data_IF_264910687364
#
_entry.id   IF_264910687364
#
_cell.length_a   1.000
_cell.length_b   1.000
_cell.length_c   1.000
_cell.angle_alpha   90.00
_cell.angle_beta   90.00
_cell.angle_gamma   90.00
#
_symmetry.space_group_name_H-M   'P 1'
#
loop_
_entity.id
_entity.type
_entity.pdbx_description
1 polymer ?
#
# COMPACT_ATOMS: atom_id res chain seq x y z
N UNK A 1 -20.18 12.56 3.99
CA UNK A 1 -19.79 12.44 4.97
C UNK A 1 -18.64 13.46 5.38
N UNK A 2 -17.78 14.30 4.35
CA UNK A 2 -17.13 15.33 5.19
C UNK A 2 -17.55 16.24 5.69
N UNK A 3 -18.96 16.64 5.46
CA UNK A 3 -19.58 18.08 6.64
C UNK A 3 -20.13 17.49 7.60
N UNK A 4 -20.22 16.29 7.98
CA UNK A 4 -20.27 15.96 9.44
C UNK A 4 -18.65 16.16 9.83
N UNK A 5 -17.76 15.80 9.36
CA UNK A 5 -16.39 15.80 10.38
C UNK A 5 -16.20 17.26 10.78
N UNK A 6 -16.70 18.47 9.91
CA UNK A 6 -16.58 19.65 9.96
C UNK A 6 -17.51 20.38 11.32
N UNK A 7 -18.77 19.63 11.36
CA UNK A 7 -19.23 20.16 12.66
C UNK A 7 -18.76 19.36 14.19
N UNK A 8 -18.24 18.26 13.94
CA UNK A 8 -17.25 17.79 15.21
C UNK A 8 -16.38 18.84 15.80
N UNK A 9 -15.70 19.42 14.94
CA UNK A 9 -13.96 19.95 15.39
C UNK A 9 -14.45 21.24 16.19
N UNK A 10 -15.53 21.81 15.54
CA UNK A 10 -16.34 22.81 16.26
C UNK A 10 -16.14 23.30 17.88
N UNK A 11 -16.64 22.14 18.35
CA UNK A 11 -17.26 21.29 20.04
C UNK A 11 -16.17 21.58 20.37
N UNK A 12 -14.83 21.76 20.27
CA UNK A 12 -13.87 21.45 21.34
C UNK A 12 -13.10 22.68 21.17
N UNK A 13 -13.13 23.64 22.02
CA UNK A 13 -12.10 25.01 22.14
C UNK A 13 -10.81 24.22 22.91
N UNK A 14 -9.70 24.40 22.07
CA UNK A 14 -8.63 24.19 22.96
C UNK A 14 -7.40 24.51 21.92
N UNK A 15 -6.98 26.23 21.62
CA UNK A 15 -6.56 26.76 20.69
C UNK A 15 -5.13 26.87 20.30
N UNK A 16 -4.40 25.66 21.05
CA UNK A 16 -3.31 25.26 20.74
C UNK A 16 -2.85 23.82 19.87
N UNK A 17 -3.36 23.13 20.43
CA UNK A 17 -3.42 21.41 20.10
C UNK A 17 -3.41 21.31 18.29
N UNK A 18 -4.91 21.91 18.19
CA UNK A 18 -5.14 21.78 16.87
C UNK A 18 -4.59 23.01 15.82
N UNK A 19 -3.79 23.79 15.88
CA UNK A 19 -3.02 24.73 15.21
C UNK A 19 -1.82 23.69 14.78
N UNK A 20 -1.00 22.95 15.78
CA UNK A 20 -0.04 21.86 15.89
C UNK A 20 -0.56 20.68 15.20
N UNK A 21 -1.69 20.14 14.96
CA UNK A 21 -1.86 18.97 14.67
C UNK A 21 -2.28 19.19 12.89
N UNK A 22 -2.94 20.58 12.78
CA UNK A 22 -3.05 21.41 11.56
C UNK A 22 -2.07 21.26 10.56
N UNK A 23 -0.96 22.24 11.24
CA UNK A 23 0.38 22.11 10.58
C UNK A 23 1.35 20.91 10.36
N UNK A 24 1.16 19.74 10.77
CA UNK A 24 1.69 18.41 10.76
C UNK A 24 0.70 17.99 9.83
N UNK A 25 -0.62 18.31 9.81
CA UNK A 25 -1.09 17.34 8.12
C UNK A 25 -0.96 18.17 7.63
N UNK A 26 -0.34 19.34 6.93
CA UNK A 26 -0.06 20.57 5.69
C UNK A 26 1.30 19.75 5.35
N UNK A 27 2.06 19.57 6.54
CA UNK A 27 3.09 19.06 5.88
C UNK A 27 3.17 17.65 5.56
N UNK A 28 2.46 16.67 6.11
CA UNK A 28 2.33 15.49 5.20
C UNK A 28 1.53 15.20 3.87
N UNK A 29 0.23 16.51 3.98
CA UNK A 29 0.42 16.17 2.59
C UNK A 29 1.32 16.92 1.65
N UNK A 30 2.13 17.96 1.82
CA UNK A 30 3.29 18.24 1.28
C UNK A 30 4.51 17.38 0.56
N UNK A 31 4.33 16.86 1.83
CA UNK A 31 5.46 15.35 1.81
C UNK A 31 4.48 14.51 0.54
N UNK A 32 3.41 13.94 0.46
CA UNK A 32 2.61 12.88 -0.69
C UNK A 32 2.67 14.22 -1.32
N UNK A 33 2.21 15.06 -1.76
CA UNK A 33 2.39 15.63 -3.43
C UNK A 33 3.96 15.53 -3.75
N UNK A 34 4.97 15.69 -2.93
CA UNK A 34 6.54 16.32 -3.53
C UNK A 34 6.84 14.37 -3.84
N UNK A 35 6.11 13.50 -3.23
CA UNK A 35 6.44 11.98 -3.55
C UNK A 35 5.99 11.80 -4.81
N UNK A 36 4.78 12.24 -5.40
CA UNK A 36 3.57 12.10 -6.60
C UNK A 36 4.70 12.98 -7.69
N UNK A 37 4.95 13.81 -7.14
CA UNK A 37 4.90 14.96 -8.20
C UNK A 37 6.94 14.60 -8.56
N UNK A 38 7.46 14.06 -7.98
CA UNK A 38 9.00 13.03 -8.30
C UNK A 38 8.89 11.85 -8.92
N UNK A 39 7.72 11.04 -8.63
CA UNK A 39 7.48 9.95 -9.04
C UNK A 39 6.56 10.28 -10.35
N UNK A 40 6.01 11.49 -10.63
CA UNK A 40 5.52 11.70 -12.12
C UNK A 40 6.71 12.15 -12.96
N UNK A 41 7.83 12.98 -12.08
CA UNK A 41 9.03 13.13 -12.99
C UNK A 41 10.04 11.98 -13.22
N UNK A 42 9.99 10.76 -12.70
CA UNK A 42 10.78 9.65 -12.90
C UNK A 42 9.95 9.01 -13.61
N UNK A 43 8.49 8.71 -13.67
CA UNK A 43 7.82 8.52 -15.27
C UNK A 43 8.24 9.42 -16.35
N UNK A 44 8.45 10.00 -16.54
CA UNK A 44 9.08 11.23 -17.78
C UNK A 44 9.98 10.88 -18.12
N UNK A 45 11.47 10.44 -17.46
CA UNK A 45 12.64 9.65 -18.08
C UNK A 45 12.55 8.95 -18.53
N UNK A 46 11.86 8.23 -18.22
CA UNK A 46 11.33 6.95 -19.24
C UNK A 46 10.90 7.12 -20.53
N UNK A 47 10.79 8.20 -21.17
CA UNK A 47 10.71 8.67 -22.28
C UNK A 47 11.50 8.62 -24.12
N UNK A 48 12.95 8.85 -23.22
CA UNK A 48 13.92 8.81 -24.36
C UNK A 48 14.27 7.39 -25.17
N UNK A 49 14.37 6.49 -24.37
CA UNK A 49 14.32 5.03 -25.40
C UNK A 49 13.47 4.76 -26.27
N UNK A 50 12.04 5.04 -26.21
CA UNK A 50 10.94 4.70 -27.28
C UNK A 50 11.51 4.62 -28.65
N UNK A 51 11.73 5.74 -29.07
CA UNK A 51 11.53 6.11 -30.68
C UNK A 51 12.75 4.82 -31.10
N UNK A 52 13.76 4.45 -30.53
CA UNK A 52 14.63 3.53 -30.98
C UNK A 52 13.76 2.06 -31.18
N UNK A 53 12.85 1.87 -30.36
CA UNK A 53 12.58 0.58 -29.70
C UNK A 53 11.40 0.15 -31.07
N UNK A 54 10.55 0.97 -31.71
CA UNK A 54 9.79 1.46 -32.91
C UNK A 54 10.24 0.55 -34.08
N UNK A 55 11.80 0.35 -33.94
CA UNK A 55 12.52 -0.05 -35.40
C UNK A 55 12.61 -1.18 -35.13
N UNK A 56 12.48 -1.99 -33.55
CA UNK A 56 12.51 -3.67 -33.33
C UNK A 56 11.36 -4.73 -33.34
N UNK A 57 9.88 -3.94 -33.14
CA UNK A 57 8.72 -4.75 -32.86
C UNK A 57 8.11 -5.03 -34.01
N UNK A 58 8.95 -5.25 -35.50
CA UNK A 58 8.34 -5.62 -36.50
C UNK A 58 8.75 -6.92 -36.51
N UNK A 59 7.98 -8.02 -36.35
CA UNK A 59 7.71 -9.21 -35.99
C UNK A 59 7.56 -9.95 -34.49
N UNK A 60 6.18 -10.82 -34.62
CA UNK A 60 5.49 -11.04 -33.71
C UNK A 60 6.22 -11.91 -32.41
N UNK A 61 7.34 -12.75 -33.00
CA UNK A 61 7.96 -13.11 -31.83
C UNK A 61 8.92 -12.12 -31.12
N UNK A 62 9.79 -11.18 -31.87
CA UNK A 62 10.60 -10.16 -31.31
C UNK A 62 9.61 -9.60 -30.45
N UNK A 63 8.34 -8.97 -30.53
CA UNK A 63 7.06 -8.28 -30.24
C UNK A 63 6.71 -8.67 -28.82
N UNK A 64 6.57 -10.00 -28.65
CA UNK A 64 6.17 -10.65 -27.82
C UNK A 64 7.14 -10.50 -26.18
N UNK A 65 8.62 -11.21 -26.88
CA UNK A 65 9.57 -11.09 -26.09
C UNK A 65 9.85 -9.96 -25.06
N UNK A 66 9.62 -8.79 -26.51
CA UNK A 66 9.83 -7.22 -25.87
C UNK A 66 9.25 -7.06 -24.99
N UNK A 67 7.84 -7.27 -25.05
CA UNK A 67 6.56 -6.95 -24.04
C UNK A 67 6.74 -7.49 -22.74
N UNK A 68 7.43 -8.86 -22.60
CA UNK A 68 7.57 -9.23 -21.52
C UNK A 68 8.82 -8.86 -20.72
N UNK A 69 9.69 -8.72 -21.47
CA UNK A 69 11.13 -7.62 -20.78
C UNK A 69 10.93 -6.51 -20.06
N UNK A 70 9.71 -5.73 -20.69
CA UNK A 70 9.20 -4.39 -21.07
C UNK A 70 8.42 -4.09 -19.53
N UNK A 71 7.70 -5.45 -19.38
CA UNK A 71 6.83 -5.86 -18.29
C UNK A 71 7.55 -5.93 -16.79
N UNK A 72 8.54 -7.17 -17.11
CA UNK A 72 9.62 -7.52 -16.18
C UNK A 72 10.22 -5.80 -15.98
N UNK A 73 10.73 -5.03 -16.65
CA UNK A 73 11.60 -3.67 -16.36
C UNK A 73 11.05 -2.65 -15.06
N UNK A 74 9.66 -2.44 -15.82
CA UNK A 74 8.47 -1.62 -14.79
C UNK A 74 7.99 -2.25 -13.33
N UNK A 75 8.17 -3.97 -13.64
CA UNK A 75 7.96 -4.57 -11.97
C UNK A 75 9.54 -4.40 -11.39
N UNK A 76 9.91 -4.84 -11.74
CA UNK A 76 11.69 -4.73 -11.13
C UNK A 76 12.21 -3.42 -10.38
N UNK A 77 11.49 -2.41 -11.30
CA UNK A 77 12.24 -0.83 -10.65
C UNK A 77 11.41 -0.85 -9.50
N UNK A 78 10.39 -1.39 -9.32
CA UNK A 78 9.39 -0.73 -8.46
C UNK A 78 8.97 -1.96 -7.06
N UNK A 79 9.03 -3.20 -7.61
CA UNK A 79 9.21 -4.09 -6.31
C UNK A 79 10.45 -5.13 -6.35
N UNK A 80 10.52 -5.17 -4.99
CA UNK A 80 11.56 -6.49 -4.60
C UNK A 80 11.31 -8.22 -5.36
N UNK A 81 12.45 -8.61 -5.39
CA UNK A 81 11.92 -9.95 -5.77
C UNK A 81 10.79 -11.10 -5.16
N UNK A 82 10.57 -10.76 -3.44
CA UNK A 82 9.93 -11.48 -2.78
C UNK A 82 8.04 -11.04 -3.32
N UNK A 83 8.05 -9.72 -3.65
CA UNK A 83 6.75 -9.02 -3.61
C UNK A 83 5.64 -9.51 -5.19
N UNK A 84 6.58 -9.95 -6.28
CA UNK A 84 5.93 -10.94 -7.52
C UNK A 84 6.61 -12.29 -7.73
N UNK A 85 6.11 -12.86 -8.59
CA UNK A 85 6.39 -14.10 -9.26
C UNK A 85 6.38 -14.05 -10.75
N UNK A 86 7.55 -14.19 -11.57
CA UNK A 86 7.08 -14.50 -12.70
C UNK A 86 7.21 -15.27 -13.46
N UNK A 87 6.26 -15.87 -14.64
CA UNK A 87 6.01 -16.75 -14.98
C UNK A 87 5.33 -17.96 -14.32
N UNK A 88 4.11 -17.39 -13.16
CA UNK A 88 3.20 -18.03 -12.22
C UNK A 88 2.34 -18.58 -12.81
N UNK A 89 1.85 -20.01 -12.27
CA UNK A 89 0.79 -21.16 -12.40
C UNK A 89 -0.08 -20.65 -11.20
N UNK A 90 -0.74 -19.56 -11.65
CA UNK A 90 -1.96 -18.80 -10.92
C UNK A 90 -2.95 -19.78 -10.17
N UNK A 91 -3.23 -20.89 -11.16
CA UNK A 91 -4.80 -21.11 -10.42
C UNK A 91 -4.14 -22.95 -10.48
N UNK A 92 -3.32 -23.29 -9.20
CA UNK A 92 -3.08 -24.88 -9.23
C UNK A 92 -3.75 -25.40 -10.25
N UNK A 93 -2.80 -26.66 -11.15
CA UNK A 93 -3.27 -27.56 -12.20
C UNK A 93 -3.96 -27.61 -13.27
N UNK A 94 -3.69 -26.04 -13.46
CA UNK A 94 -4.28 -25.30 -14.73
C UNK A 94 -3.35 -25.49 -15.61
N UNK A 95 -2.13 -25.71 -15.44
CA UNK A 95 -1.17 -25.23 -16.52
C UNK A 95 -0.87 -24.20 -17.16
N UNK A 96 -1.59 -23.13 -16.78
CA UNK A 96 -2.36 -21.88 -17.61
C UNK A 96 -0.88 -21.18 -16.57
N UNK A 97 -0.23 -20.20 -17.02
CA UNK A 97 1.01 -19.46 -16.39
C UNK A 97 0.63 -18.43 -17.21
N UNK A 98 0.84 -16.89 -16.36
CA UNK A 98 0.94 -15.82 -16.40
C UNK A 98 2.25 -15.20 -16.53
N UNK A 99 2.48 -14.39 -17.12
CA UNK A 99 3.73 -12.95 -17.54
C UNK A 99 4.18 -12.89 -15.78
N UNK A 100 3.52 -12.06 -14.99
CA UNK A 100 3.39 -11.68 -13.77
C UNK A 100 2.22 -12.09 -12.75
N UNK A 101 2.83 -12.14 -11.46
CA UNK A 101 1.37 -11.96 -10.54
C UNK A 101 2.34 -11.04 -9.65
N UNK A 102 1.61 -10.03 -9.07
CA UNK A 102 1.83 -9.22 -8.13
C UNK A 102 0.92 -9.92 -6.71
N UNK A 103 2.33 -10.14 -5.76
CA UNK A 103 1.50 -10.64 -4.40
C UNK A 103 1.00 -9.34 -3.51
N UNK A 104 -0.25 -9.68 -3.27
CA UNK A 104 -1.05 -8.39 -2.16
C UNK A 104 -1.17 -8.92 -0.42
N UNK A 105 -1.75 -8.30 -0.09
CA UNK A 105 -1.90 -8.54 1.47
C UNK A 105 -2.80 -9.64 1.07
N UNK A 106 -2.87 -10.40 2.44
CA UNK A 106 -3.96 -11.77 2.99
C UNK A 106 -3.34 -12.84 1.80
N UNK A 107 -2.75 -13.03 0.87
CA UNK A 107 -2.35 -14.16 0.20
C UNK A 107 -2.74 -13.85 -0.89
N UNK A 108 -3.30 -12.97 -1.56
CA UNK A 108 -3.98 -12.72 -2.60
C UNK A 108 -2.81 -12.10 -4.13
N UNK A 109 -3.45 -12.36 -5.13
CA UNK A 109 -2.60 -12.09 -6.53
C UNK A 109 -3.26 -11.63 -7.34
N UNK A 110 -2.59 -10.86 -8.01
CA UNK A 110 -2.73 -9.97 -9.36
C UNK A 110 -2.02 -10.51 -10.11
N UNK A 111 -2.76 -11.13 -10.96
CA UNK A 111 -2.37 -11.35 -12.42
C UNK A 111 -2.13 -10.14 -13.35
N UNK A 112 -0.93 -10.33 -13.97
CA UNK A 112 -0.17 -9.44 -14.97
C UNK A 112 0.37 -10.11 -16.36
N UNK A 113 -0.81 -9.71 -17.53
CA UNK A 113 -0.54 -11.04 -18.76
C UNK A 113 -0.22 -9.71 -19.85
N UNK A 114 0.98 -10.14 -20.43
CA UNK A 114 1.64 -9.14 -21.74
C UNK A 114 0.83 -9.40 -23.23
N UNK A 115 -0.03 -8.03 -23.65
CA UNK A 115 -0.62 -8.40 -24.84
C UNK A 115 -0.16 -7.58 -26.09
N UNK A 116 0.70 -7.95 -27.00
CA UNK A 116 1.27 -7.06 -27.99
C UNK A 116 0.43 -7.48 -29.53
N UNK A 117 -0.75 -7.27 -30.08
CA UNK A 117 -1.17 -7.49 -30.98
C UNK A 117 -0.52 -6.52 -32.14
N UNK A 118 1.15 -6.80 -32.37
CA UNK A 118 1.85 -5.60 -33.12
C UNK A 118 1.51 -5.91 -34.78
N UNK A 119 1.22 -6.93 -35.05
CA UNK A 119 0.95 -7.11 -36.58
C UNK A 119 -0.45 -6.47 -36.96
N UNK A 120 -1.19 -6.54 -36.20
CA UNK A 120 -3.02 -6.04 -35.94
C UNK A 120 -2.43 -4.49 -36.00
N UNK A 121 -1.46 -3.98 -35.10
CA UNK A 121 -1.22 -1.95 -35.21
C UNK A 121 -0.05 -2.07 -36.49
N UNK A 122 0.67 -2.92 -36.78
CA UNK A 122 1.55 -2.83 -38.14
C UNK A 122 0.65 -2.10 -39.22
N UNK A 123 -0.81 -2.89 -39.37
CA UNK A 123 -1.65 -2.64 -39.98
C UNK A 123 -2.53 -1.64 -40.08
N UNK A 124 -2.63 -1.61 -39.00
CA UNK A 124 -3.44 -0.26 -38.79
C UNK A 124 -2.75 1.28 -39.72
N UNK A 125 -1.49 0.80 -38.84
CA UNK A 125 -0.58 2.13 -39.27
C UNK A 125 -0.34 2.28 -40.84
N UNK A 126 0.04 0.72 -41.36
CA UNK A 126 0.09 0.85 -42.52
C UNK A 126 -0.93 1.44 -43.64
N UNK A 127 -2.91 1.27 -43.05
CA UNK A 127 -3.71 1.57 -43.40
C UNK A 127 -3.86 3.13 -43.56
N UNK A 128 -3.38 3.48 -42.42
CA UNK A 128 -3.68 5.19 -41.90
C UNK A 128 -2.28 5.41 -43.16
N UNK A 129 -1.00 5.60 -43.22
CA UNK A 129 -0.55 5.77 -43.71
C UNK A 129 -0.35 6.05 -45.62
N UNK A 130 -1.31 5.42 -45.91
CA UNK A 130 -1.64 5.41 -47.18
C UNK A 130 -3.03 5.79 -47.45
N UNK A 131 -3.97 6.24 -46.13
CA UNK A 131 -4.91 7.15 -46.22
C UNK A 131 -5.92 6.93 -46.55
N UNK A 132 -6.05 5.10 -46.29
CA UNK A 132 -7.27 4.64 -46.86
C UNK A 132 -8.42 4.36 -45.69
N UNK A 133 -9.69 5.09 -45.46
CA UNK A 133 -10.53 4.97 -44.58
C UNK A 133 -11.33 3.64 -44.58
N UNK A 134 -11.36 2.74 -45.38
CA UNK A 134 -11.66 1.09 -44.90
C UNK A 134 -11.09 0.25 -44.51
N UNK A 135 -9.78 0.48 -44.97
CA UNK A 135 -8.97 -0.43 -44.30
C UNK A 135 -8.33 -0.16 -43.18
N UNK A 136 -8.74 1.25 -42.68
CA UNK A 136 -8.21 2.18 -41.26
C UNK A 136 -9.30 1.72 -40.14
N UNK A 137 -10.86 1.33 -40.94
CA UNK A 137 -11.58 1.12 -40.00
C UNK A 137 -11.60 -0.35 -39.44
N UNK A 138 -11.36 -1.57 -41.27
CA UNK A 138 -11.11 -2.97 -40.86
C UNK A 138 -10.56 -3.53 -39.84
N UNK A 139 -9.07 -2.47 -39.59
CA UNK A 139 -7.97 -2.69 -38.84
C UNK A 139 -8.13 -2.27 -37.30
N UNK A 140 -8.91 -1.14 -36.81
CA UNK A 140 -9.33 -1.12 -35.91
C UNK A 140 -10.53 -2.28 -35.48
N UNK A 141 -11.51 -2.39 -36.12
CA UNK A 141 -12.13 -3.61 -35.58
C UNK A 141 -11.80 -5.07 -35.74
N UNK A 142 -10.77 -5.28 -36.16
CA UNK A 142 -9.75 -6.04 -35.85
C UNK A 142 -8.80 -6.29 -34.44
N UNK A 143 -8.21 -5.09 -34.29
CA UNK A 143 -8.03 -5.22 -33.19
C UNK A 143 -9.17 -5.03 -31.82
N UNK A 144 -9.82 -4.01 -32.23
CA UNK A 144 -11.01 -4.69 -30.69
C UNK A 144 -11.57 -5.60 -30.58
N UNK A 145 -11.50 -6.54 -31.80
CA UNK A 145 -11.84 -7.88 -31.50
C UNK A 145 -10.87 -8.34 -30.67
N UNK A 146 -9.39 -8.77 -31.07
CA UNK A 146 -8.54 -9.37 -30.44
C UNK A 146 -8.13 -8.78 -29.42
N UNK A 147 -8.16 -7.36 -28.48
CA UNK A 147 -8.02 -7.10 -27.09
C UNK A 147 -9.50 -7.66 -26.72
N UNK A 148 -11.04 -7.77 -27.26
CA UNK A 148 -11.77 -8.01 -26.31
C UNK A 148 -11.57 -9.75 -26.39
N UNK A 149 -10.99 -10.46 -26.78
CA UNK A 149 -10.69 -11.78 -26.44
C UNK A 149 -9.55 -11.92 -25.77
N UNK A 150 -8.45 -11.14 -25.78
CA UNK A 150 -7.19 -11.37 -24.64
C UNK A 150 -7.81 -11.00 -23.71
N UNK A 151 -8.69 -10.14 -23.40
CA UNK A 151 -8.82 -9.87 -21.81
C UNK A 151 -10.27 -10.83 -21.39
N UNK A 152 -10.99 -11.88 -22.14
CA UNK A 152 -11.76 -12.71 -21.93
C UNK A 152 -10.90 -13.79 -21.53
N UNK A 153 -9.86 -14.10 -22.33
CA UNK A 153 -8.59 -15.04 -21.90
C UNK A 153 -8.01 -14.70 -20.44
N UNK A 154 -7.62 -13.96 -19.94
CA UNK A 154 -6.91 -13.60 -19.25
C UNK A 154 -8.30 -13.42 -17.84
N UNK A 155 -9.38 -13.24 -18.03
CA UNK A 155 -9.98 -13.43 -16.54
C UNK A 155 -10.38 -14.75 -16.53
N UNK A 156 -10.46 -16.22 -17.64
CA UNK A 156 -10.93 -17.10 -17.94
C UNK A 156 -9.57 -17.77 -17.24
N UNK A 157 -8.42 -17.57 -17.73
CA UNK A 157 -7.52 -18.30 -17.29
C UNK A 157 -6.85 -17.85 -15.95
N UNK A 158 -6.44 -16.79 -15.73
CA UNK A 158 -6.37 -16.35 -13.82
C UNK A 158 -6.93 -16.35 -13.35
N UNK A 159 -8.19 -15.71 -13.48
CA UNK A 159 -9.24 -15.19 -12.16
C UNK A 159 -9.96 -15.99 -11.59
N UNK A 160 -9.51 -15.87 -10.32
CA UNK A 160 -10.02 -17.10 -9.26
C UNK A 160 -10.71 -16.68 -8.11
N UNK A 161 -11.63 -16.40 -7.41
CA UNK A 161 -11.94 -15.79 -5.85
C UNK A 161 -11.54 -16.65 -4.76
N UNK A 162 -11.05 -16.20 -4.33
CA UNK A 162 -9.94 -16.78 -2.88
C UNK A 162 -8.51 -16.70 -3.40
N UNK A 163 -7.80 -16.88 -4.36
CA UNK A 163 -6.56 -17.00 -5.31
C UNK A 163 -5.77 -15.59 -5.72
N UNK A 164 -6.78 -15.40 -6.69
CA UNK A 164 -6.55 -13.74 -6.97
C UNK A 164 -7.66 -12.75 -6.42
N UNK A 165 -7.43 -11.51 -6.57
CA UNK A 165 -8.59 -10.53 -6.58
C UNK A 165 -8.95 -10.66 -7.82
N UNK A 166 -10.99 -9.95 -7.73
CA UNK A 166 -11.34 -9.78 -8.94
C UNK A 166 -11.41 -8.67 -9.93
N UNK A 167 -9.30 -9.01 -10.26
CA UNK A 167 -9.42 -7.94 -11.27
C UNK A 167 -7.91 -9.11 -11.77
N UNK A 168 -7.97 -8.31 -13.28
CA UNK A 168 -6.74 -8.73 -14.08
C UNK A 168 -5.90 -7.28 -14.86
N UNK A 169 -5.08 -7.89 -14.85
CA UNK A 169 -4.05 -6.70 -15.63
C UNK A 169 -3.77 -6.95 -16.94
N UNK A 170 -4.43 -6.60 -18.23
CA UNK A 170 -3.68 -6.56 -19.47
C UNK A 170 -2.37 -5.72 -19.61
N UNK A 171 -1.39 -5.68 -20.21
CA UNK A 171 -0.33 -5.28 -20.46
C UNK A 171 0.11 -4.87 -21.81
N UNK A 172 -0.19 -3.52 -22.22
CA UNK A 172 -0.44 -2.79 -23.82
C UNK A 172 1.50 -2.52 -24.35
N UNK A 173 2.12 -3.08 -24.64
CA UNK A 173 3.69 -2.45 -24.44
C UNK A 173 3.79 -1.57 -25.76
N UNK A 174 2.87 -0.36 -25.73
CA UNK A 174 3.19 0.30 -26.80
C UNK A 174 1.86 1.62 -26.22
N UNK A 175 2.67 2.79 -26.22
CA UNK A 175 1.54 4.18 -25.57
C UNK A 175 0.96 4.17 -27.39
N UNK A 176 1.28 3.84 -28.14
CA UNK A 176 0.87 4.12 -29.52
C UNK A 176 -0.87 3.37 -29.42
N UNK A 177 -0.43 2.48 -29.12
CA UNK A 177 -1.41 1.06 -29.30
C UNK A 177 -2.55 1.31 -28.26
N UNK A 178 -1.70 1.93 -27.11
CA UNK A 178 -2.74 2.26 -25.91
C UNK A 178 -4.11 3.55 -26.34
N UNK A 179 -3.62 4.19 -27.00
CA UNK A 179 -3.60 5.62 -27.40
C UNK A 179 -4.70 4.87 -28.65
N UNK A 180 -4.76 4.34 -29.41
CA UNK A 180 -5.22 3.73 -30.21
C UNK A 180 -6.58 3.29 -29.71
N UNK A 181 -6.47 2.02 -28.80
CA UNK A 181 -7.74 1.24 -27.98
C UNK A 181 -8.11 2.13 -27.21
N UNK A 182 -7.67 3.67 -26.81
CA UNK A 182 -8.73 5.00 -26.05
C UNK A 182 -9.23 5.32 -27.09
N UNK A 183 -9.20 5.31 -28.48
CA UNK A 183 -10.17 6.04 -29.28
C UNK A 183 -11.01 4.93 -29.88
N UNK A 184 -11.29 3.91 -29.13
CA UNK A 184 -12.31 2.74 -29.72
C UNK A 184 -13.37 2.66 -29.05
N UNK A 185 -14.49 3.97 -28.79
CA UNK A 185 -15.33 4.31 -28.32
C UNK A 185 -15.42 3.54 -26.64
N UNK A 186 -16.30 2.76 -26.17
CA UNK A 186 -16.45 2.50 -24.91
C UNK A 186 -15.85 1.69 -24.39
N UNK A 187 -14.30 0.48 -25.18
CA UNK A 187 -14.07 -0.55 -25.60
C UNK A 187 -13.26 -0.73 -24.17
N UNK A 188 -13.03 -0.03 -23.17
CA UNK A 188 -12.26 -0.27 -21.92
C UNK A 188 -12.87 -0.25 -20.96
N UNK A 189 -14.47 0.44 -21.07
CA UNK A 189 -15.09 0.08 -20.18
C UNK A 189 -16.03 -0.95 -20.11
N UNK A 190 -16.33 -1.45 -21.63
CA UNK A 190 -16.80 -2.87 -21.81
C UNK A 190 -16.14 -3.73 -21.24
N UNK A 191 -14.59 -4.10 -21.52
CA UNK A 191 -13.91 -4.84 -21.33
C UNK A 191 -13.73 -4.97 -19.66
N UNK A 192 -14.11 -3.90 -18.76
CA UNK A 192 -13.74 -3.98 -17.33
C UNK A 192 -15.00 -4.28 -16.94
N UNK A 193 -16.24 -4.11 -17.36
CA UNK A 193 -17.05 -4.30 -17.23
C UNK A 193 -17.51 -5.92 -17.15
N UNK A 194 -17.02 -6.41 -18.07
CA UNK A 194 -17.34 -7.40 -18.70
C UNK A 194 -16.40 -9.06 -18.10
N UNK A 195 -15.22 -8.12 -18.00
CA UNK A 195 -14.29 -9.22 -17.84
C UNK A 195 -13.40 -9.21 -16.67
N UNK A 196 -13.68 -7.73 -15.87
CA UNK A 196 -12.63 -7.23 -14.98
C UNK A 196 -11.25 -7.13 -15.28
N UNK A 197 -11.13 -6.84 -16.55
CA UNK A 197 -9.67 -6.43 -16.67
C UNK A 197 -9.27 -4.92 -17.35
N UNK A 198 -8.50 -4.64 -16.71
CA UNK A 198 -7.89 -3.31 -16.94
C UNK A 198 -6.81 -3.10 -18.44
N UNK A 199 -6.76 -2.39 -19.15
CA UNK A 199 -6.23 -2.18 -19.96
C UNK A 199 -4.94 -0.80 -19.50
N UNK A 200 -3.60 -1.59 -19.56
CA UNK A 200 -2.89 -0.40 -19.70
C UNK A 200 -1.59 -0.70 -20.55
N UNK A 201 -1.24 0.31 -20.58
CA UNK A 201 0.23 1.17 -20.95
C UNK A 201 1.06 1.24 -20.42
N UNK A 202 2.60 1.03 -20.84
CA UNK A 202 3.61 1.47 -19.60
C UNK A 202 3.46 2.43 -18.79
N UNK A 203 3.40 3.74 -18.93
CA UNK A 203 3.08 4.59 -17.95
C UNK A 203 1.93 4.50 -16.83
N UNK A 204 0.60 3.88 -17.82
CA UNK A 204 -0.26 3.95 -16.97
C UNK A 204 0.13 2.51 -16.14
N UNK A 205 0.18 1.63 -16.04
CA UNK A 205 0.88 0.73 -15.26
C UNK A 205 2.01 0.64 -14.12
N UNK A 206 3.00 1.57 -14.64
CA UNK A 206 4.00 2.48 -13.88
C UNK A 206 3.27 2.42 -13.08
N UNK A 207 2.45 3.90 -12.99
CA UNK A 207 1.75 4.93 -12.10
C UNK A 207 1.14 4.10 -11.26
N UNK A 208 0.22 2.90 -11.72
CA UNK A 208 -1.00 1.94 -11.07
C UNK A 208 0.02 1.24 -10.03
N UNK A 209 1.33 0.30 -10.27
CA UNK A 209 1.87 -0.52 -9.98
C UNK A 209 2.74 0.08 -8.40
N UNK A 210 3.35 1.60 -8.64
CA UNK A 210 3.59 2.62 -7.71
C UNK A 210 2.53 2.86 -6.73
N UNK A 211 1.19 2.60 -6.94
CA UNK A 211 0.16 3.54 -6.17
C UNK A 211 -0.12 2.37 -5.55
N UNK A 212 -0.64 0.79 -6.06
CA UNK A 212 -0.08 0.01 -5.19
C UNK A 212 0.89 -0.60 -4.14
N UNK A 213 2.12 -0.53 -4.71
CA UNK A 213 3.58 -0.56 -3.61
C UNK A 213 3.19 0.35 -2.54
N UNK A 214 2.82 1.75 -2.49
CA UNK A 214 2.79 3.13 -2.20
C UNK A 214 1.81 2.04 -1.15
N UNK A 215 0.61 1.97 -1.03
CA UNK A 215 -0.63 1.31 -0.40
C UNK A 215 0.18 0.26 0.67
N UNK A 216 0.76 -0.61 0.06
CA UNK A 216 1.60 -2.07 1.06
C UNK A 216 2.29 -1.12 1.76
N UNK A 217 3.20 0.00 1.14
CA UNK A 217 4.32 0.58 2.62
C UNK A 217 3.38 1.49 3.97
N UNK A 218 2.23 2.14 3.23
CA UNK A 218 1.20 2.75 4.41
C UNK A 218 0.53 1.42 5.12
N UNK A 219 -0.12 0.35 4.98
CA UNK A 219 0.04 -0.74 5.78
C UNK A 219 0.84 -0.77 6.26
N UNK A 220 1.86 -1.17 6.00
CA UNK A 220 3.20 -1.74 7.22
C UNK A 220 3.28 -1.16 7.58
N UNK A 221 3.19 0.35 7.31
CA UNK A 221 3.76 1.35 8.70
C UNK A 221 2.62 1.56 9.73
N UNK A 222 1.42 1.62 9.31
CA UNK A 222 0.33 1.55 10.37
C UNK A 222 0.23 0.24 11.40
N UNK A 223 0.46 -0.76 10.83
CA UNK A 223 0.79 -2.03 11.56
C UNK A 223 1.92 -1.94 12.74
N UNK A 224 2.99 -1.59 11.93
CA UNK A 224 4.47 -1.52 12.82
C UNK A 224 3.80 -0.27 13.95
N UNK A 225 2.83 0.99 13.75
CA UNK A 225 2.61 1.55 14.75
C UNK A 225 1.76 1.45 15.59
N UNK A 226 0.91 0.62 15.20
CA UNK A 226 -0.09 0.02 16.46
C UNK A 226 0.46 -1.14 16.93
N UNK A 227 1.41 -1.65 16.54
CA UNK A 227 2.64 -2.74 17.88
C UNK A 227 2.84 -1.86 18.68
N UNK A 228 3.67 -0.49 18.35
CA UNK A 228 4.68 0.21 19.02
C UNK A 228 3.33 1.13 19.93
N UNK A 229 2.38 1.39 19.42
CA UNK A 229 1.14 1.64 20.53
C UNK A 229 0.66 0.42 21.88
N UNK A 230 0.38 -0.87 21.49
CA UNK A 230 0.41 -1.60 22.27
C UNK A 230 1.13 -1.72 23.40
N UNK A 231 2.96 -2.05 22.54
CA UNK A 231 3.95 -2.03 23.63
C UNK A 231 4.10 -0.43 24.48
N UNK A 232 3.58 0.39 24.31
CA UNK A 232 3.15 2.06 25.06
C UNK A 232 2.35 1.82 26.21
N UNK A 233 1.31 1.21 25.89
CA UNK A 233 0.19 1.05 26.00
C UNK A 233 0.44 -0.19 27.65
N UNK A 234 1.15 -1.54 27.69
CA UNK A 234 1.27 -2.22 28.22
C UNK A 234 2.54 -1.37 29.64
N UNK A 235 3.67 -0.46 29.00
CA UNK A 235 4.70 0.38 29.31
C UNK A 235 3.87 1.13 30.49
N UNK A 236 3.06 2.24 29.98
CA UNK A 236 1.78 2.95 30.57
C UNK A 236 1.64 2.05 32.18
N UNK A 237 0.83 0.98 31.43
CA UNK A 237 0.53 0.04 33.20
C UNK A 237 1.30 -0.38 33.99
N UNK A 238 2.33 -0.60 33.67
CA UNK A 238 4.13 -1.01 33.92
C UNK A 238 4.26 0.62 35.04
N UNK A 239 4.08 1.49 34.77
CA UNK A 239 3.89 2.90 35.43
C UNK A 239 3.47 2.98 36.30
N UNK A 240 1.74 2.72 36.16
CA UNK A 240 0.96 2.84 37.07
C UNK A 240 0.77 2.13 38.01
N UNK A 241 1.03 0.88 37.77
CA UNK A 241 1.48 -0.28 38.90
C UNK A 241 2.51 0.17 40.23
N UNK A 242 3.72 0.98 39.34
CA UNK A 242 4.54 1.08 39.95
C UNK A 242 4.67 2.79 41.03
N UNK A 243 3.75 3.40 40.36
CA UNK A 243 3.23 4.40 41.29
C UNK A 243 2.12 3.88 42.68
N UNK A 244 1.34 3.01 42.44
CA UNK A 244 0.79 2.12 43.12
C UNK A 244 1.45 1.43 44.71
N UNK A 245 2.46 0.85 43.82
CA UNK A 245 3.43 0.04 45.08
C UNK A 245 4.46 1.01 45.85
N UNK A 246 4.42 2.26 45.08
CA UNK A 246 5.18 3.31 46.06
C UNK A 246 4.55 3.72 46.97
N UNK A 247 3.35 4.22 46.94
CA UNK A 247 1.87 4.95 47.70
C UNK A 247 2.41 3.40 48.52
N UNK A 248 1.83 2.33 48.27
CA UNK A 248 1.46 1.29 49.63
C UNK A 248 3.34 1.47 50.47
N UNK A 249 4.22 1.42 49.79
CA UNK A 249 5.82 1.76 50.49
C UNK A 249 5.46 2.84 51.42
N UNK A 250 5.26 3.55 50.96
CA UNK A 250 4.92 5.11 51.55
C UNK A 250 4.08 4.96 53.07
N UNK A 251 3.31 4.34 52.77
CA UNK A 251 2.35 3.47 54.08
C UNK A 251 2.19 3.01 54.60
N UNK A 252 3.78 2.01 54.00
CA UNK A 252 4.26 1.18 55.41
C UNK A 252 5.51 1.47 56.20
N UNK A 253 6.16 2.59 55.25
CA UNK A 253 7.11 3.33 56.22
C UNK A 253 6.52 4.50 57.39
N UNK A 254 5.26 4.75 56.91
CA UNK A 254 4.66 5.83 57.84
C UNK A 254 4.14 5.15 58.96
N UNK A 255 3.35 3.68 58.32
CA UNK A 255 3.32 3.11 59.59
C UNK A 255 4.19 2.99 60.93
N UNK A 256 5.56 2.16 60.16
CA UNK A 256 6.60 1.82 60.94
C UNK A 256 7.04 2.93 62.00
N UNK A 257 7.07 4.40 61.12
CA UNK A 257 7.43 5.36 62.16
C UNK A 257 6.34 5.90 62.91
N UNK A 258 5.03 5.41 63.51
CA UNK A 258 4.37 5.32 64.15
C UNK A 258 4.69 4.84 64.95
N UNK A 259 4.59 3.16 64.58
CA UNK A 259 4.95 2.56 66.06
C UNK A 259 6.32 2.72 66.78
N UNK A 260 7.31 3.47 66.00
CA UNK A 260 8.52 3.70 66.74
C UNK A 260 8.44 4.32 67.62
N UNK A 261 7.67 5.56 67.55
CA UNK A 261 7.53 6.70 68.74
C UNK A 261 6.21 6.37 69.33
N UNK A 262 5.38 5.63 69.26
CA UNK A 262 4.93 4.41 70.17
C UNK A 262 5.69 3.81 71.47
N UNK A 263 6.59 3.27 70.98
CA UNK A 263 7.60 2.33 71.31
C UNK A 263 8.84 2.94 72.54
N UNK A 264 9.34 4.60 71.77
CA UNK A 264 9.91 5.56 72.87
C UNK A 264 9.17 6.04 73.72
N UNK A 265 7.83 5.94 73.50
CA UNK A 265 6.96 7.17 74.43
C UNK A 265 6.55 6.27 75.59
N UNK A 266 6.68 4.70 75.26
CA UNK A 266 6.25 3.69 76.39
C UNK A 266 7.61 3.31 77.03
N UNK A 267 9.01 3.84 76.61
CA UNK A 267 10.47 3.33 77.18
C UNK A 267 10.55 4.74 78.17
N UNK A 268 9.82 6.16 77.91
CA UNK A 268 10.26 7.15 78.52
C UNK A 268 9.24 6.82 79.73
N UNK A 269 8.08 6.33 79.56
CA UNK A 269 6.99 5.90 81.00
C UNK A 269 7.45 4.91 82.11
N UNK A 270 8.55 3.82 81.20
CA UNK A 270 9.05 3.13 82.06
C UNK A 270 10.14 3.54 82.83
N UNK A 271 10.80 4.52 82.24
CA UNK A 271 12.16 5.05 82.74
C UNK A 271 11.80 5.71 83.96
N UNK A 272 10.53 6.38 83.39
CA UNK A 272 9.90 7.57 84.99
C UNK A 272 9.40 6.85 86.01
N UNK A 273 8.99 5.27 85.85
CA UNK A 273 8.43 4.61 86.78
C UNK A 273 9.49 4.08 87.17
N UNK A 274 10.22 3.73 86.80
CA UNK A 274 11.66 3.11 87.37
C UNK A 274 12.44 3.92 88.54
N UNK A 275 12.62 5.25 87.72
CA UNK A 275 13.12 6.73 88.63
C UNK A 275 12.01 6.81 89.93
N UNK A 276 10.81 6.31 90.10
CA UNK A 276 9.82 6.97 90.66
C UNK A 276 10.18 5.45 91.86
N UNK A 277 9.99 4.52 91.50
CA UNK A 277 10.46 3.44 92.16
C UNK A 277 11.35 3.69 93.27
N UNK A 278 12.90 3.89 92.59
CA UNK A 278 13.78 4.14 92.96
C UNK A 278 13.73 5.79 93.95
N UNK A 279 12.91 6.04 93.89
CA UNK A 279 12.46 7.32 95.00
C UNK A 279 12.11 6.99 96.34
N UNK A 280 10.77 6.31 96.19
CA UNK A 280 10.14 5.27 97.00
C UNK A 280 10.70 4.49 98.23
N UNK A 281 11.86 3.67 97.77
CA UNK A 281 12.85 3.32 98.24
C UNK A 281 13.93 4.32 99.20
N UNK A 282 13.93 5.39 99.07
CA UNK A 282 14.94 6.20 100.16
C UNK A 282 13.86 7.12 100.89
#
# INVERSE_FOLDING_TARGET
MGYLIYLNIKDSSQGSDSKESLRDIDKSVERQEAALFDLTKDIQSFQDPLNKLNRYLSGGTLAGKFGEWSLEAIIKDIFHTNQFIANAEVIPGSGKRVEFVIKLPEGLMLPIDAKFPSGLFDNYLYASDINDPQLVKKSIDEIKRHVQNDAKDINSKYMQSGITIELGVMYIPSESLMQLIDSIGSLREEIFRDHRVLIMGPNSLAAYLISIHMGFRTLALNERASEIMQEFGKLKKEFLNFGSSTEDLQKRVDAMMKAVNEHATRERQMEKAIKNMERLDS
#
